data_IF_650740753320
#
_entry.id   IF_650740753320
#
_cell.length_a   1.000
_cell.length_b   1.000
_cell.length_c   1.000
_cell.angle_alpha   90.00
_cell.angle_beta   90.00
_cell.angle_gamma   90.00
#
_symmetry.space_group_name_H-M   'P 1'
#
loop_
_entity.id
_entity.type
_entity.pdbx_description
1 polymer ?
#
# COMPACT_ATOMS: atom_id res chain seq x y z
N UNK A 1 -5.17 16.29 -5.20
CA UNK A 1 -5.56 16.58 -3.53
C UNK A 1 -5.02 17.55 -2.78
N UNK A 2 -5.70 18.11 -1.89
CA UNK A 2 -4.66 19.20 -1.18
C UNK A 2 -5.16 18.95 0.27
N UNK A 3 -4.29 19.31 1.16
CA UNK A 3 -4.19 19.27 2.86
C UNK A 3 -4.11 20.09 3.32
N UNK A 4 -5.40 20.45 4.66
CA UNK A 4 -5.41 21.18 5.53
C UNK A 4 -4.67 20.59 7.07
N UNK A 5 -3.55 21.82 7.31
CA UNK A 5 -2.96 21.01 8.67
C UNK A 5 -3.95 21.45 9.81
N UNK A 6 -4.66 20.65 10.68
CA UNK A 6 -5.73 20.36 11.54
C UNK A 6 -4.74 20.51 13.30
N UNK A 7 -3.59 19.70 13.73
CA UNK A 7 -2.89 19.96 14.48
C UNK A 7 -2.54 21.50 15.23
N UNK A 8 -3.38 21.73 15.88
CA UNK A 8 -3.20 23.02 16.99
C UNK A 8 -1.98 23.00 17.03
N UNK A 9 -0.82 22.26 17.32
CA UNK A 9 0.77 22.22 18.14
C UNK A 9 1.68 22.41 16.89
N UNK A 10 1.01 22.43 15.40
CA UNK A 10 1.66 22.70 14.62
C UNK A 10 1.94 24.45 14.26
N UNK A 11 3.37 24.57 14.28
CA UNK A 11 3.65 26.04 13.54
C UNK A 11 3.08 25.91 12.33
N UNK A 12 2.55 24.95 11.29
CA UNK A 12 1.54 24.72 10.22
C UNK A 12 0.21 24.98 10.16
N UNK A 13 -0.16 24.89 11.51
CA UNK A 13 -1.89 25.12 11.58
C UNK A 13 -2.85 25.91 10.73
N UNK A 14 -3.99 25.31 10.32
CA UNK A 14 -4.64 25.87 9.30
C UNK A 14 -4.01 26.37 8.01
N UNK A 15 -2.66 26.09 7.55
CA UNK A 15 -2.06 26.03 6.36
C UNK A 15 -2.62 24.78 5.57
N UNK A 16 -2.88 25.55 4.15
CA UNK A 16 -3.10 24.11 2.97
C UNK A 16 -2.09 24.15 2.07
N UNK A 17 -1.53 22.89 1.92
CA UNK A 17 -0.43 22.49 0.98
C UNK A 17 -0.75 21.56 0.00
N UNK A 18 -0.16 21.17 -1.38
CA UNK A 18 -0.22 20.12 -2.13
C UNK A 18 0.30 19.01 -1.78
N UNK A 19 -0.54 18.14 -1.92
CA UNK A 19 0.00 16.93 -1.91
C UNK A 19 0.88 16.61 -3.30
N UNK A 20 1.97 15.69 -2.76
CA UNK A 20 2.66 15.35 -3.88
C UNK A 20 2.59 13.29 -3.71
N UNK A 21 2.83 12.98 -2.76
CA UNK A 21 2.61 11.90 -2.99
C UNK A 21 2.17 11.90 -1.06
N UNK A 22 1.16 9.99 -1.39
CA UNK A 22 0.73 9.72 0.06
C UNK A 22 1.11 8.01 -0.10
N UNK A 23 1.18 7.71 1.01
CA UNK A 23 1.54 6.17 1.34
C UNK A 23 0.45 5.93 2.50
N UNK A 24 0.64 4.97 3.25
CA UNK A 24 0.08 4.17 4.24
C UNK A 24 -0.56 5.17 5.73
N UNK A 25 0.69 5.60 5.77
CA UNK A 25 1.36 6.25 7.04
C UNK A 25 1.42 7.59 7.01
N UNK A 26 1.31 7.99 6.23
CA UNK A 26 2.02 9.53 5.97
C UNK A 26 1.55 10.37 4.39
N UNK A 27 1.14 11.51 4.55
CA UNK A 27 1.01 12.38 3.09
C UNK A 27 2.31 13.25 3.26
N UNK A 28 2.76 13.67 2.03
CA UNK A 28 4.10 14.28 1.65
C UNK A 28 3.26 15.55 1.14
N UNK A 29 3.42 16.70 1.14
CA UNK A 29 3.29 17.60 0.86
C UNK A 29 3.90 18.73 0.20
N UNK A 30 4.02 19.24 -1.07
CA UNK A 30 4.98 20.68 -1.39
C UNK A 30 5.17 21.94 -0.33
N UNK A 31 6.48 21.79 0.52
CA UNK A 31 6.85 22.25 1.62
C UNK A 31 7.34 23.76 0.82
N UNK A 32 6.93 25.37 1.26
CA UNK A 32 8.11 26.49 1.08
C UNK A 32 9.35 26.41 0.93
N UNK A 33 10.42 26.51 0.66
CA UNK A 33 11.75 26.98 0.77
C UNK A 33 12.58 25.44 1.09
N UNK A 34 12.16 24.57 0.86
CA UNK A 34 12.52 23.67 1.44
C UNK A 34 12.84 22.64 -0.26
N UNK A 35 14.02 21.81 -0.40
CA UNK A 35 14.77 21.44 -1.23
C UNK A 35 14.22 19.70 -0.59
N UNK A 36 12.88 19.50 -0.87
CA UNK A 36 12.25 18.46 -0.20
C UNK A 36 10.87 18.48 0.25
N UNK A 37 9.60 17.49 0.25
CA UNK A 37 8.46 17.67 0.85
C UNK A 37 8.59 17.71 1.96
N UNK A 38 8.03 17.87 2.71
CA UNK A 38 7.47 18.03 4.53
C UNK A 38 6.02 16.64 4.21
N UNK A 39 6.34 15.56 5.53
CA UNK A 39 5.58 15.09 5.31
C UNK A 39 4.56 15.26 6.85
N UNK A 40 3.20 14.46 6.92
CA UNK A 40 2.37 14.93 8.04
C UNK A 40 1.98 13.72 8.07
N UNK A 41 1.04 13.58 9.18
CA UNK A 41 0.32 12.12 9.81
C UNK A 41 -0.89 12.56 9.21
N UNK A 42 -1.35 11.51 8.73
CA UNK A 42 -3.09 11.38 8.69
C UNK A 42 -3.88 11.88 9.69
N UNK A 43 -3.38 11.77 11.38
CA UNK A 43 -4.39 12.02 12.11
C UNK A 43 -4.20 13.37 12.46
N UNK A 44 -3.27 14.30 11.61
CA UNK A 44 -2.50 16.19 11.77
C UNK A 44 -3.05 16.70 10.62
N UNK A 45 -4.08 15.81 9.95
CA UNK A 45 -4.51 16.78 8.35
C UNK A 45 -5.61 16.29 8.25
N UNK A 46 -6.51 17.23 7.42
CA UNK A 46 -7.58 16.77 6.79
C UNK A 46 -7.58 17.46 5.43
N UNK A 47 -7.79 16.10 4.89
CA UNK A 47 -7.82 15.68 2.87
C UNK A 47 -8.90 16.63 2.48
N UNK A 48 -8.30 17.61 1.23
CA UNK A 48 -9.17 17.95 0.14
C UNK A 48 -9.31 17.22 -0.85
N UNK A 49 -10.50 16.78 -1.29
CA UNK A 49 -10.21 15.82 -2.48
C UNK A 49 -10.15 17.17 -3.62
N UNK A 50 -9.78 17.01 -5.17
CA UNK A 50 -9.94 17.81 -5.86
C UNK A 50 -10.17 16.85 -7.33
N UNK A 51 -10.28 15.36 -7.00
CA UNK A 51 -10.98 14.66 -8.27
C UNK A 51 -11.51 12.95 -7.66
N UNK A 52 -12.16 12.59 -8.21
CA UNK A 52 -13.07 11.08 -7.65
C UNK A 52 -11.46 10.15 -7.47
N UNK A 53 -10.38 9.97 -8.21
CA UNK A 53 -9.73 9.03 -6.93
C UNK A 53 -9.31 9.61 -6.20
N UNK A 54 -9.15 11.23 -5.79
CA UNK A 54 -8.69 11.67 -4.51
C UNK A 54 -9.82 11.24 -3.61
N UNK A 55 -11.16 11.41 -3.87
CA UNK A 55 -12.22 11.15 -3.11
C UNK A 55 -11.87 9.20 -2.83
N UNK A 56 -12.14 8.44 -3.34
CA UNK A 56 -11.48 7.11 -3.85
C UNK A 56 -10.65 6.92 -2.58
N UNK A 57 -9.39 7.59 -2.70
CA UNK A 57 -7.90 7.00 -1.89
C UNK A 57 -7.94 7.59 -0.26
N UNK A 58 -8.88 8.79 -0.08
CA UNK A 58 -9.48 9.21 1.14
C UNK A 58 -10.04 8.07 1.71
N UNK A 59 -11.31 7.74 1.19
CA UNK A 59 -12.71 6.85 1.96
C UNK A 59 -11.82 5.33 1.89
N UNK A 60 -10.64 4.70 1.01
CA UNK A 60 -9.93 3.68 0.87
C UNK A 60 -8.87 3.45 1.17
N UNK A 61 -8.27 4.21 2.42
CA UNK A 61 -6.69 4.24 2.51
C UNK A 61 -6.05 3.33 2.49
N UNK A 62 -6.74 1.94 3.36
CA UNK A 62 -5.98 0.42 3.34
C UNK A 62 -5.48 0.33 1.91
N UNK A 63 -6.18 0.61 0.67
CA UNK A 63 -5.04 0.09 -0.49
C UNK A 63 -3.37 0.63 -0.41
N UNK A 64 -3.67 1.58 0.21
CA UNK A 64 -2.23 2.46 0.03
C UNK A 64 -1.45 1.48 0.44
N UNK A 65 -1.48 0.31 1.01
CA UNK A 65 -0.58 -0.43 1.86
C UNK A 65 -0.27 -1.99 0.71
N UNK A 66 -0.82 -1.67 -0.32
CA UNK A 66 -0.53 -2.62 -1.48
C UNK A 66 0.68 -1.40 -2.65
N UNK A 67 1.66 -2.05 -2.21
CA UNK A 67 2.99 -1.04 -2.50
C UNK A 67 3.39 -0.98 -4.58
N UNK A 68 2.73 0.53 -4.83
CA UNK A 68 2.58 0.74 -6.45
C UNK A 68 4.35 1.12 -6.46
N UNK A 69 4.92 0.24 -7.60
CA UNK A 69 6.23 0.44 -7.98
C UNK A 69 6.09 1.71 -9.34
N UNK A 70 7.47 2.55 -9.26
CA UNK A 70 7.51 3.61 -9.98
C UNK A 70 6.57 3.12 -11.87
N UNK A 71 5.70 3.90 -12.31
CA UNK A 71 5.24 3.76 -13.48
C UNK A 71 4.03 3.18 -13.32
N UNK A 72 3.74 2.44 -12.50
CA UNK A 72 1.82 2.24 -12.39
C UNK A 72 1.01 3.53 -11.61
N UNK A 73 0.25 3.41 -12.34
CA UNK A 73 -0.67 4.74 -11.95
C UNK A 73 -1.90 4.45 -10.61
N UNK A 74 -1.79 5.09 -9.48
CA UNK A 74 -2.78 5.18 -8.58
C UNK A 74 -4.21 4.37 -9.10
N UNK A 75 -4.67 4.54 -10.01
CA UNK A 75 -5.60 4.32 -10.83
C UNK A 75 -6.22 2.72 -10.91
N UNK A 76 -5.14 1.94 -10.70
CA UNK A 76 -4.38 0.78 -10.26
C UNK A 76 -5.40 0.22 -9.24
N UNK A 77 -5.80 1.17 -7.67
CA UNK A 77 -6.43 1.22 -7.06
C UNK A 77 -7.67 0.97 -7.29
N UNK A 78 -8.21 2.00 -8.07
CA UNK A 78 -9.90 1.32 -8.22
C UNK A 78 -10.03 0.49 -9.00
N UNK A 79 -9.55 0.30 -10.01
CA UNK A 79 -9.33 -1.20 -11.03
C UNK A 79 -9.21 -2.23 -9.96
N UNK A 80 -8.82 -1.99 -9.34
CA UNK A 80 -8.19 -3.58 -8.56
C UNK A 80 -9.96 -3.27 -7.08
N UNK A 81 -10.00 -2.02 -6.82
CA UNK A 81 -11.58 -2.26 -5.80
C UNK A 81 -12.35 -3.00 -6.96
N UNK A 82 -13.00 -2.17 -7.99
CA UNK A 82 -13.94 -2.52 -8.58
C UNK A 82 -14.18 -4.31 -9.25
N UNK A 83 -12.47 -4.95 -9.15
CA UNK A 83 -12.93 -5.98 -9.70
C UNK A 83 -12.93 -7.02 -8.33
N UNK A 84 -12.43 -6.60 -7.04
CA UNK A 84 -12.15 -7.17 -6.19
C UNK A 84 -14.08 -7.41 -4.76
N UNK A 85 -14.76 -5.85 -5.70
CA UNK A 85 -15.96 -6.21 -5.61
C UNK A 85 -16.67 -6.72 -6.41
N UNK A 86 -17.05 -6.88 -7.19
CA UNK A 86 -17.23 -7.86 -8.49
C UNK A 86 -17.11 -9.39 -8.23
N UNK A 87 -15.57 -9.48 -7.84
CA UNK A 87 -15.83 -10.71 -7.24
C UNK A 87 -16.65 -11.81 -6.05
N UNK A 88 -16.32 -10.70 -5.08
CA UNK A 88 -16.81 -11.23 -3.62
C UNK A 88 -18.61 -10.49 -4.19
N UNK A 89 -18.96 -10.14 -4.57
CA UNK A 89 -20.44 -9.51 -4.66
C UNK A 89 -20.73 -8.22 -3.36
N UNK A 90 -19.83 -7.66 -2.60
CA UNK A 90 -19.90 -7.04 -1.23
C UNK A 90 -18.97 -6.23 -1.31
N UNK A 91 -19.11 -5.16 -0.47
CA UNK A 91 -18.40 -3.56 -0.50
C UNK A 91 -16.95 -4.03 0.12
N UNK A 92 -15.63 -3.98 -0.48
CA UNK A 92 -14.71 -3.55 0.43
C UNK A 92 -14.38 -3.04 1.43
N UNK A 93 -15.06 -3.56 2.96
CA UNK A 93 -14.70 -2.69 3.92
C UNK A 93 -13.22 -2.96 4.90
N UNK A 94 -12.62 -4.51 4.82
CA UNK A 94 -11.56 -4.84 5.08
C UNK A 94 -10.43 -4.84 4.42
N UNK A 95 -9.47 -4.52 3.71
CA UNK A 95 -8.59 -5.32 2.97
C UNK A 95 -6.86 -5.58 3.90
N UNK A 96 -6.90 -6.73 4.15
CA UNK A 96 -5.82 -7.30 4.55
C UNK A 96 -4.91 -8.38 3.65
N UNK A 97 -3.33 -7.28 3.35
CA UNK A 97 -2.31 -8.01 2.16
C UNK A 97 -1.20 -8.49 3.15
N UNK A 98 -1.53 -10.19 3.01
CA UNK A 98 -0.40 -10.76 3.66
C UNK A 98 0.65 -11.47 3.00
N UNK A 99 0.39 -10.69 1.36
CA UNK A 99 1.51 -11.01 0.13
C UNK A 99 1.47 -10.26 -0.85
N UNK A 100 2.31 -9.46 -1.33
CA UNK A 100 2.63 -8.42 -2.28
C UNK A 100 3.92 -8.50 -3.00
N UNK A 101 3.98 -9.40 -4.04
CA UNK A 101 5.14 -9.67 -5.16
C UNK A 101 5.16 -8.94 -6.11
N UNK A 102 6.09 -8.09 -6.39
CA UNK A 102 6.00 -7.80 -7.99
C UNK A 102 7.21 -8.39 -8.78
N UNK A 103 7.12 -8.11 -9.74
CA UNK A 103 8.08 -8.65 -11.05
C UNK A 103 7.81 -7.24 -12.15
N UNK A 104 8.96 -6.60 -12.49
CA UNK A 104 9.18 -6.28 -13.75
C UNK A 104 9.96 -6.72 -14.93
N UNK A 105 9.66 -6.96 -16.27
CA UNK A 105 9.84 -7.32 -17.29
C UNK A 105 10.36 -6.23 -18.27
N UNK A 106 11.38 -6.50 -18.86
CA UNK A 106 12.51 -6.09 -19.91
C UNK A 106 11.39 -4.98 -20.85
N UNK A 107 9.83 -5.33 -21.10
CA UNK A 107 9.55 -4.41 -22.11
C UNK A 107 8.91 -3.57 -21.41
N UNK A 108 8.66 -3.16 -20.15
CA UNK A 108 8.05 -2.34 -19.27
C UNK A 108 6.79 -3.00 -18.59
N UNK A 109 6.09 -4.07 -19.08
CA UNK A 109 5.35 -4.93 -18.42
C UNK A 109 5.70 -5.31 -16.90
N UNK A 110 5.10 -4.94 -16.07
CA UNK A 110 4.60 -5.28 -14.70
C UNK A 110 3.74 -6.67 -14.09
N UNK A 111 4.26 -7.16 -13.40
CA UNK A 111 3.23 -8.58 -13.11
C UNK A 111 3.08 -8.18 -11.57
N UNK A 112 2.10 -8.35 -10.68
CA UNK A 112 1.62 -8.08 -9.17
C UNK A 112 1.20 -9.48 -9.01
N UNK A 113 1.62 -10.25 -7.73
CA UNK A 113 0.81 -11.76 -7.21
C UNK A 113 0.51 -11.25 -5.63
N UNK A 114 -0.77 -11.20 -5.27
CA UNK A 114 -1.08 -11.08 -4.16
C UNK A 114 -2.00 -11.68 -3.40
N UNK A 115 -1.76 -11.96 -1.99
CA UNK A 115 -3.17 -13.16 -1.05
C UNK A 115 -3.36 -12.00 -0.36
N UNK A 116 -4.78 -11.85 -0.53
CA UNK A 116 -5.57 -11.17 0.09
C UNK A 116 -6.46 -11.79 0.99
N UNK A 117 -6.90 -11.30 2.37
CA UNK A 117 -7.91 -11.57 3.23
C UNK A 117 -8.96 -10.27 3.47
N UNK A 118 -9.47 -10.61 2.20
CA UNK A 118 -11.28 -9.22 2.49
C UNK A 118 -12.39 -9.84 3.13
N UNK A 119 -12.61 -8.43 4.02
CA UNK A 119 -13.84 -8.35 5.08
C UNK A 119 -13.93 -9.66 5.80
N UNK A 120 -12.43 -9.97 6.61
CA UNK A 120 -12.28 -11.24 7.31
C UNK A 120 -12.92 -12.75 6.81
N UNK A 121 -13.50 -12.52 5.44
CA UNK A 121 -13.68 -13.97 5.08
C UNK A 121 -13.59 -14.33 3.54
N UNK A 122 -13.12 -13.37 2.67
CA UNK A 122 -12.78 -13.68 1.38
C UNK A 122 -11.78 -14.15 1.66
N UNK A 123 -10.53 -15.00 1.71
CA UNK A 123 -9.23 -14.92 1.02
C UNK A 123 -9.21 -15.46 -0.72
N UNK A 124 -8.95 -14.49 -0.84
CA UNK A 124 -8.60 -14.26 -2.83
C UNK A 124 -6.78 -14.37 -3.07
N UNK A 125 -6.70 -14.59 -4.33
CA UNK A 125 -5.60 -14.75 -4.27
C UNK A 125 -5.66 -13.76 -6.20
N UNK A 126 -4.93 -12.57 -6.07
CA UNK A 126 -5.19 -11.85 -7.12
C UNK A 126 -3.73 -11.59 -7.88
N UNK A 127 -3.84 -12.38 -9.15
CA UNK A 127 -3.00 -11.84 -10.02
C UNK A 127 -3.23 -10.77 -11.19
N UNK A 128 -2.51 -9.43 -10.67
CA UNK A 128 -2.43 -8.21 -11.88
C UNK A 128 -1.31 -8.04 -12.02
N UNK A 129 -1.18 -7.62 -13.81
CA UNK A 129 -0.20 -7.10 -14.73
C UNK A 129 -0.90 -6.09 -15.44
N UNK A 130 0.08 -5.03 -15.87
CA UNK A 130 -0.19 -4.05 -16.93
C UNK A 130 1.21 -3.45 -17.13
N UNK A 131 1.25 -1.97 -17.84
CA UNK A 131 2.84 -1.47 -18.68
C UNK A 131 2.51 -0.05 -17.89
N UNK A 132 3.89 0.06 -17.39
CA UNK A 132 4.40 1.30 -17.05
C UNK A 132 3.73 2.49 -17.47
N UNK A 133 3.26 3.83 -16.74
CA UNK A 133 2.28 4.96 -17.69
C UNK A 133 1.47 4.75 -18.56
N UNK A 134 0.93 3.55 -18.22
CA UNK A 134 -0.56 3.87 -18.81
C UNK A 134 -1.53 3.63 -17.50
N UNK A 135 -2.52 4.43 -17.59
CA UNK A 135 -3.57 4.96 -16.61
C UNK A 135 -4.95 3.97 -16.47
N UNK A 136 -4.33 2.78 -17.93
CA UNK A 136 -5.63 1.69 -18.21
C UNK A 136 -4.96 0.35 -18.74
N UNK A 137 -5.72 -0.54 -19.44
CA UNK A 137 -5.69 -1.81 -19.72
C UNK A 137 -5.02 -2.85 -18.53
N UNK A 138 -5.15 -3.01 -17.48
CA UNK A 138 -4.76 -3.35 -16.67
C UNK A 138 -5.49 -4.99 -16.80
N UNK A 139 -4.76 -6.00 -16.53
CA UNK A 139 -5.31 -7.44 -16.77
C UNK A 139 -5.23 -7.39 -15.10
N UNK A 140 -6.69 -7.92 -14.20
CA UNK A 140 -6.68 -8.57 -12.75
C UNK A 140 -6.92 -9.84 -12.67
N UNK A 141 -6.97 -10.66 -12.67
CA UNK A 141 -7.18 -11.81 -12.10
C UNK A 141 -7.37 -12.00 -10.85
N UNK A 142 -8.79 -12.62 -10.57
CA UNK A 142 -8.65 -13.06 -8.84
C UNK A 142 -9.71 -14.20 -8.70
N UNK A 143 -8.82 -15.33 -8.08
CA UNK A 143 -9.44 -16.67 -7.64
C UNK A 143 -9.77 -16.34 -6.36
N UNK A 144 -10.89 -17.01 -5.84
CA UNK A 144 -11.09 -17.29 -4.32
C UNK A 144 -10.43 -18.73 -4.09
N UNK A 145 -9.59 -18.76 -2.86
CA UNK A 145 -9.22 -19.49 -2.04
C UNK A 145 -9.50 -20.61 -0.97
N UNK A 146 -9.82 -21.34 -1.42
CA UNK A 146 -10.49 -22.63 -0.61
C UNK A 146 -9.89 -22.55 1.35
N UNK A 147 -10.67 -22.58 2.06
CA UNK A 147 -10.33 -22.32 3.43
C UNK A 147 -9.35 -23.36 3.98
N UNK A 148 -8.62 -24.36 3.23
CA UNK A 148 -7.55 -25.52 3.91
C UNK A 148 -6.75 -24.97 3.30
N UNK A 149 -6.94 -25.07 2.10
CA UNK A 149 -5.34 -24.52 1.13
C UNK A 149 -4.93 -22.66 1.51
N UNK A 150 -5.93 -22.00 2.07
CA UNK A 150 -5.51 -20.45 2.56
C UNK A 150 -4.83 -21.09 3.85
N UNK A 151 -5.34 -21.71 4.68
CA UNK A 151 -4.91 -22.05 5.97
C UNK A 151 -3.41 -22.70 5.60
N UNK A 152 -3.19 -23.56 5.02
CA UNK A 152 -1.85 -24.31 4.68
C UNK A 152 -0.82 -23.13 4.27
N UNK A 153 -1.44 -22.19 2.95
CA UNK A 153 -0.42 -21.14 2.44
C UNK A 153 -0.23 -19.82 4.17
N UNK A 154 -1.18 -19.53 4.85
CA UNK A 154 -0.83 -18.81 5.58
C UNK A 154 0.22 -19.41 6.73
N UNK A 155 -0.03 -20.77 7.17
CA UNK A 155 1.49 -21.22 7.76
C UNK A 155 2.57 -21.26 6.69
N UNK A 156 2.92 -21.13 5.62
CA UNK A 156 3.63 -21.45 5.38
C UNK A 156 4.18 -20.05 5.48
N UNK A 157 3.63 -18.94 5.08
CA UNK A 157 3.79 -17.56 5.09
C UNK A 157 4.34 -17.20 6.39
N UNK A 158 3.89 -17.75 7.62
CA UNK A 158 4.38 -16.77 8.94
C UNK A 158 5.69 -17.89 9.47
N UNK A 159 5.96 -19.05 8.69
CA UNK A 159 6.92 -19.82 8.73
C UNK A 159 8.27 -19.17 8.51
N UNK A 160 7.58 -18.84 7.11
CA UNK A 160 9.21 -17.99 6.44
C UNK A 160 9.47 -16.44 6.62
N UNK A 161 7.92 -15.82 7.56
CA UNK A 161 8.51 -14.20 8.28
C UNK A 161 9.44 -14.48 9.57
N UNK A 162 9.02 -15.42 10.36
CA UNK A 162 9.96 -16.16 11.88
C UNK A 162 10.99 -16.81 11.04
N UNK A 163 11.37 -17.36 10.32
CA UNK A 163 13.29 -17.56 10.05
C UNK A 163 13.47 -16.57 9.76
N UNK A 164 13.46 -15.33 8.65
CA UNK A 164 13.30 -13.97 8.37
C UNK A 164 13.91 -12.83 9.52
N UNK A 165 12.79 -13.23 10.37
CA UNK A 165 13.03 -12.42 12.34
C UNK A 165 14.05 -12.79 12.88
N UNK A 166 14.19 -14.27 12.93
CA UNK A 166 15.52 -14.79 13.67
C UNK A 166 16.92 -14.46 13.30
N UNK A 167 16.67 -14.77 11.55
CA UNK A 167 18.13 -13.94 10.54
C UNK A 167 18.41 -12.71 10.85
N UNK A 168 17.42 -11.48 11.13
CA UNK A 168 17.66 -10.21 11.39
C UNK A 168 17.79 -10.20 12.85
N UNK A 169 17.24 -10.96 14.09
CA UNK A 169 17.77 -11.06 15.23
C UNK A 169 19.55 -11.48 15.43
N UNK A 170 20.03 -12.43 14.91
CA UNK A 170 21.37 -12.81 14.66
C UNK A 170 22.46 -11.81 14.58
N UNK A 171 22.00 -11.34 13.10
CA UNK A 171 22.83 -9.80 12.59
C UNK A 171 22.77 -8.84 13.41
N UNK A 172 21.45 -8.69 14.49
CA UNK A 172 21.28 -7.44 15.11
C UNK A 172 22.64 -7.39 16.92
N UNK A 173 22.30 -8.98 16.89
CA UNK A 173 23.49 -9.45 17.80
C UNK A 173 25.05 -8.70 17.38
N UNK A 174 25.20 -9.40 16.55
CA UNK A 174 26.28 -9.41 16.05
C UNK A 174 26.70 -7.89 15.63
N UNK A 175 26.12 -7.27 15.14
CA UNK A 175 26.29 -5.59 15.42
C UNK A 175 26.34 -4.88 16.58
N UNK A 176 25.69 -5.31 17.52
CA UNK A 176 26.01 -4.44 18.56
C UNK A 176 26.94 -5.26 19.37
N UNK A 177 27.61 -6.18 19.34
CA UNK A 177 28.72 -6.91 19.66
C UNK A 177 30.31 -5.77 19.35
N UNK A 178 30.00 -5.62 17.96
CA UNK A 178 30.84 -4.87 16.73
C UNK A 178 31.05 -3.70 17.47
N UNK A 179 29.75 -2.87 17.68
CA UNK A 179 29.24 -1.45 18.47
C UNK A 179 30.24 -1.33 19.53
N UNK A 180 30.36 -2.03 20.68
CA UNK A 180 30.72 -2.13 21.86
C UNK A 180 32.40 -2.52 21.69
N UNK A 181 32.40 -3.11 20.79
CA UNK A 181 34.16 -2.83 20.46
C UNK A 181 34.98 -1.14 20.40
N UNK A 182 34.02 -0.09 19.93
CA UNK A 182 34.46 1.31 20.03
C UNK A 182 34.54 1.65 21.58
#
# INVERSE_FOLDING_TARGET
>A
MEVKIINMNSGDFERVFKVIRMNFDNIMVNYPNMSGGKSFSFNDVECISESDIDKFLINNRNFLKIKLKRGISVLFYNALYESLKLEIKEEVKNLSILRDKYKLYKSKVWEKEMLLFINNKFPLEVKASGKNFKKNGYSININKIEKEDFLEICCGEIKNIEEQINLKKDLLSSLKEARDYI
#
